data_IF_772921389965
#
_entry.id   IF_772921389965
#
_cell.length_a   1.000
_cell.length_b   1.000
_cell.length_c   1.000
_cell.angle_alpha   90.00
_cell.angle_beta   90.00
_cell.angle_gamma   90.00
#
_symmetry.space_group_name_H-M   'P 1'
#
loop_
_entity.id
_entity.type
_entity.pdbx_description
1 polymer ?
#
# COMPACT_ATOMS: atom_id res chain seq x y z
N UNK A 1 3.88 13.02 22.41
CA UNK A 1 3.13 14.08 21.82
C UNK A 1 2.00 13.19 20.59
N UNK A 2 1.40 13.21 20.04
CA UNK A 2 0.34 12.15 19.20
C UNK A 2 1.17 12.93 17.72
N UNK A 3 1.08 11.65 16.79
CA UNK A 3 1.56 11.63 15.39
C UNK A 3 0.11 13.12 14.56
N UNK A 4 0.52 13.55 13.26
CA UNK A 4 -0.45 13.94 12.95
C UNK A 4 -0.75 12.66 12.00
N UNK A 5 -2.59 12.78 11.04
CA UNK A 5 -2.54 11.84 10.65
C UNK A 5 -1.80 11.83 8.96
N UNK A 6 -1.10 13.06 9.04
CA UNK A 6 -0.07 12.65 7.18
C UNK A 6 1.31 11.83 7.86
N UNK A 7 1.81 11.84 9.27
CA UNK A 7 2.94 11.53 9.98
C UNK A 7 2.62 9.90 10.05
N UNK A 8 1.47 9.76 10.72
CA UNK A 8 0.90 8.34 11.01
C UNK A 8 0.85 7.43 9.27
N UNK A 9 0.39 7.95 8.62
CA UNK A 9 0.26 7.38 6.82
C UNK A 9 1.54 7.30 6.28
N UNK A 10 2.14 8.50 6.16
CA UNK A 10 3.93 8.37 6.23
C UNK A 10 4.97 7.30 6.98
N UNK A 11 4.85 7.47 8.23
CA UNK A 11 5.93 6.44 8.70
C UNK A 11 5.20 4.90 8.51
N UNK A 12 4.07 4.71 8.53
CA UNK A 12 3.46 3.48 7.97
C UNK A 12 3.75 3.01 6.52
N UNK A 13 3.78 3.44 5.55
CA UNK A 13 3.99 3.67 4.48
C UNK A 13 5.52 3.35 4.19
N UNK A 14 6.45 3.71 4.54
CA UNK A 14 7.71 4.18 4.51
C UNK A 14 8.42 3.04 5.76
N UNK A 15 7.66 2.35 6.75
CA UNK A 15 8.18 1.10 7.15
C UNK A 15 7.98 -0.01 6.09
N UNK A 16 7.22 -0.11 5.01
CA UNK A 16 7.52 -0.84 4.10
C UNK A 16 8.72 -1.49 3.38
N UNK A 17 9.75 -0.27 3.23
CA UNK A 17 10.76 -0.35 2.42
C UNK A 17 11.62 -1.32 3.62
N UNK A 18 11.50 -1.60 4.71
CA UNK A 18 12.08 -2.06 5.89
C UNK A 18 12.36 -3.73 5.46
N UNK A 19 11.52 -3.93 4.95
CA UNK A 19 11.58 -5.63 4.45
C UNK A 19 9.84 -5.95 4.45
N UNK A 20 9.86 -7.14 4.22
CA UNK A 20 8.43 -8.03 4.17
C UNK A 20 8.01 -8.04 6.18
N UNK A 21 8.85 -8.56 6.17
CA UNK A 21 8.64 -8.90 7.89
C UNK A 21 7.93 -7.40 8.70
N UNK A 22 9.07 -6.35 7.86
CA UNK A 22 7.60 -4.99 8.60
C UNK A 22 6.41 -4.37 7.99
N UNK A 23 6.58 -5.28 6.69
CA UNK A 23 5.16 -4.81 6.18
C UNK A 23 4.13 -5.88 6.45
N UNK A 24 4.50 -6.73 7.14
CA UNK A 24 3.75 -7.92 7.90
C UNK A 24 3.15 -6.99 9.34
N UNK A 25 4.30 -6.67 9.85
CA UNK A 25 3.88 -6.29 11.00
C UNK A 25 2.99 -5.14 11.30
N UNK A 26 3.41 -4.09 9.80
CA UNK A 26 2.98 -2.66 9.87
C UNK A 26 1.12 -3.22 10.20
N UNK A 27 0.53 -4.27 9.30
CA UNK A 27 -0.71 -4.46 9.48
C UNK A 27 -0.97 -4.63 10.55
N UNK A 28 -0.92 -5.34 11.63
CA UNK A 28 -1.32 -5.65 12.98
C UNK A 28 -1.20 -3.97 14.14
N UNK A 29 0.32 -3.23 13.78
CA UNK A 29 0.30 -2.21 14.51
C UNK A 29 -0.83 -0.90 13.81
N UNK A 30 -1.03 -0.98 12.72
CA UNK A 30 -1.51 0.44 12.40
C UNK A 30 -3.23 0.17 12.15
N UNK A 31 -3.70 -1.03 11.58
CA UNK A 31 -5.14 -1.43 11.38
C UNK A 31 -5.77 -2.06 12.95
N UNK A 32 -6.87 -1.28 12.93
CA UNK A 32 -7.78 -1.28 14.00
C UNK A 32 -8.26 -2.37 14.07
N UNK A 33 -8.74 -3.62 14.74
CA UNK A 33 -9.73 -4.80 14.53
C UNK A 33 -10.82 -4.57 13.90
N UNK A 34 -11.29 -3.97 13.36
CA UNK A 34 -12.69 -3.39 12.69
C UNK A 34 -12.26 -2.70 11.17
N UNK A 35 -11.03 -2.32 11.61
CA UNK A 35 -10.67 -1.72 10.00
C UNK A 35 -11.07 -2.04 8.65
N UNK A 36 -11.65 -1.46 7.98
CA UNK A 36 -12.03 -1.89 6.66
C UNK A 36 -11.04 -1.61 5.53
N UNK A 37 -9.88 -2.37 5.07
CA UNK A 37 -9.45 -2.81 3.91
C UNK A 37 -9.90 -2.59 2.55
N UNK A 38 -10.16 -1.76 1.35
CA UNK A 38 -10.36 -2.55 0.72
C UNK A 38 -9.67 -1.95 -0.81
N UNK A 39 -9.40 -3.00 -1.41
CA UNK A 39 -8.46 -2.58 -2.99
C UNK A 39 -9.86 -2.33 -3.71
N UNK A 40 -10.06 -1.41 -4.38
CA UNK A 40 -11.81 -0.75 -4.80
C UNK A 40 -11.72 -1.59 -5.97
N UNK A 41 -12.71 -2.76 -6.00
CA UNK A 41 -13.15 -3.19 -7.20
C UNK A 41 -12.67 -5.01 -7.22
N UNK A 42 -11.71 -5.19 -6.51
CA UNK A 42 -10.75 -6.62 -6.59
C UNK A 42 -11.33 -7.22 -5.02
N UNK A 43 -10.48 -6.59 -3.98
CA UNK A 43 -10.93 -7.04 -2.27
C UNK A 43 -11.52 -5.71 -1.15
N UNK A 44 -11.80 -7.13 -0.28
CA UNK A 44 -12.14 -6.00 0.94
C UNK A 44 -12.47 -7.19 2.35
N UNK A 45 -11.41 -6.65 3.55
CA UNK A 45 -11.53 -7.50 4.72
C UNK A 45 -11.39 -6.29 5.50
N UNK A 46 -11.51 -6.96 6.54
CA UNK A 46 -11.49 -6.43 8.19
C UNK A 46 -11.24 -7.14 8.93
N UNK A 47 -10.35 -6.16 9.81
CA UNK A 47 -9.49 -6.47 10.87
C UNK A 47 -7.68 -6.80 9.90
N UNK A 48 -7.00 -7.16 10.73
CA UNK A 48 -5.37 -7.12 10.61
C UNK A 48 -5.16 -8.58 10.27
N UNK A 49 -5.73 -9.48 10.39
CA UNK A 49 -5.19 -10.91 10.29
C UNK A 49 -6.06 -11.05 8.87
N UNK A 50 -7.26 -10.76 8.88
CA UNK A 50 -7.89 -10.90 7.31
C UNK A 50 -7.03 -10.27 6.20
N UNK A 51 -6.54 -8.85 6.24
CA UNK A 51 -5.37 -7.82 5.84
C UNK A 51 -4.10 -8.56 5.03
N UNK A 52 -3.52 -9.37 6.54
CA UNK A 52 -2.71 -10.29 6.35
C UNK A 52 -2.58 -11.14 5.42
N UNK A 53 -3.62 -12.08 5.52
CA UNK A 53 -3.95 -13.11 4.77
C UNK A 53 -4.39 -12.55 3.45
N UNK A 54 -4.82 -11.59 3.01
CA UNK A 54 -5.45 -10.91 1.77
C UNK A 54 -4.11 -10.45 1.07
N UNK A 55 -3.37 -9.84 1.78
CA UNK A 55 -2.13 -9.13 0.85
C UNK A 55 -0.95 -10.31 0.36
N UNK A 56 -1.11 -11.53 1.66
CA UNK A 56 0.13 -12.40 0.90
C UNK A 56 -0.54 -13.29 0.13
N UNK A 57 -1.59 -13.28 -0.04
CA UNK A 57 -2.28 -14.63 -1.12
C UNK A 57 -1.75 -13.96 -2.61
N UNK A 58 -1.70 -12.63 -2.61
CA UNK A 58 -0.96 -12.08 -3.99
C UNK A 58 0.11 -13.16 -4.15
N UNK A 59 0.52 -13.87 -5.56
CA UNK A 59 1.72 -14.03 -5.87
C UNK A 59 3.04 -13.45 -5.74
N UNK A 60 2.88 -12.06 -6.14
CA UNK A 60 3.62 -11.29 -6.02
C UNK A 60 4.46 -11.21 -4.74
N UNK A 61 3.69 -11.20 -3.72
CA UNK A 61 4.13 -10.78 -2.26
C UNK A 61 5.00 -11.86 -1.38
N UNK A 62 4.71 -13.38 -1.99
CA UNK A 62 4.81 -14.30 -1.97
C UNK A 62 6.38 -14.82 -1.89
N UNK A 63 7.32 -14.21 -2.53
CA UNK A 63 8.86 -14.04 -2.82
C UNK A 63 8.75 -12.59 -2.85
N UNK A 64 8.49 -11.69 -2.24
CA UNK A 64 8.82 -10.34 -1.59
C UNK A 64 9.71 -10.23 -0.59
N UNK A 65 10.74 -9.35 -0.81
CA UNK A 65 12.25 -8.78 0.48
C UNK A 65 11.42 -7.84 0.57
N UNK A 66 10.72 -6.73 -0.16
CA UNK A 66 10.49 -5.66 0.48
C UNK A 66 9.51 -4.87 -0.33
N UNK A 67 8.89 -3.56 -0.34
CA UNK A 67 8.32 -2.74 -0.91
C UNK A 67 8.85 -1.37 -1.19
N UNK A 68 9.07 -0.79 -1.80
CA UNK A 68 9.40 0.09 -2.07
C UNK A 68 8.27 1.32 -2.08
N UNK A 69 7.74 2.14 -1.47
CA UNK A 69 6.87 2.87 -1.72
C UNK A 69 7.86 4.46 -1.37
N UNK A 70 7.20 5.08 -3.09
CA UNK A 70 7.48 6.56 -3.17
C UNK A 70 6.02 6.90 -2.71
N UNK A 71 5.86 8.13 -1.79
CA UNK A 71 4.81 8.67 -2.11
C UNK A 71 4.95 10.24 -2.43
N UNK A 72 4.22 10.24 -3.78
CA UNK A 72 4.19 11.28 -4.73
C UNK A 72 3.59 12.69 -4.44
N UNK A 73 2.08 12.30 -3.42
CA UNK A 73 1.70 13.65 -2.81
C UNK A 73 0.76 12.57 -1.90
N UNK A 74 0.70 13.57 -0.77
CA UNK A 74 0.28 13.83 0.30
C UNK A 74 -1.13 14.64 0.92
N UNK A 75 -2.32 14.46 1.08
CA UNK A 75 -2.57 15.84 1.78
C UNK A 75 -4.14 15.08 2.67
N UNK A 76 -4.11 15.79 3.89
CA UNK A 76 -5.31 15.53 4.45
C UNK A 76 -6.70 16.72 4.80
N UNK A 77 -7.69 15.98 4.84
CA UNK A 77 -9.07 17.07 5.43
C UNK A 77 -9.54 15.85 6.80
N UNK A 78 -9.10 17.12 7.55
CA UNK A 78 -9.19 15.92 9.31
C UNK A 78 -8.49 14.83 9.22
N UNK A 79 -9.20 13.86 9.59
CA UNK A 79 -9.02 12.61 10.23
C UNK A 79 -8.58 11.52 8.30
N UNK A 80 -9.11 12.28 7.39
CA UNK A 80 -8.95 11.58 6.57
C UNK A 80 -7.79 12.07 5.59
N UNK A 81 -6.59 10.97 5.21
CA UNK A 81 -4.96 11.35 4.78
C UNK A 81 -5.47 10.60 2.94
N UNK A 82 -5.33 11.46 2.20
CA UNK A 82 -4.73 11.31 0.13
C UNK A 82 -3.93 11.02 0.09
N UNK A 83 -3.12 9.85 -0.36
CA UNK A 83 -2.02 9.58 -1.15
C UNK A 83 -1.69 9.45 -2.60
N UNK A 84 -0.82 9.66 -3.10
CA UNK A 84 -0.60 9.21 -4.84
C UNK A 84 0.64 8.69 -4.17
N UNK A 85 0.71 7.34 -4.88
CA UNK A 85 2.14 6.73 -4.31
C UNK A 85 2.71 5.47 -5.82
N UNK A 86 4.06 5.55 -6.20
CA UNK A 86 4.23 4.50 -6.71
C UNK A 86 4.89 3.55 -6.10
N UNK A 87 4.45 2.18 -6.05
CA UNK A 87 4.47 1.24 -5.39
C UNK A 87 5.54 -0.03 -6.53
N UNK A 88 6.72 -0.19 -5.89
CA UNK A 88 7.75 -1.49 -6.28
C UNK A 88 7.82 -2.51 -5.56
N UNK A 89 7.26 -3.55 -5.93
CA UNK A 89 7.41 -5.19 -5.43
C UNK A 89 9.05 -5.64 -5.96
N UNK A 90 9.42 -5.56 -4.41
CA UNK A 90 10.92 -5.88 -4.94
C UNK A 90 11.28 -7.49 -4.36
N UNK A 91 11.71 -8.19 -5.25
CA UNK A 91 11.57 -9.99 -5.15
C UNK A 91 12.81 -10.39 -4.18
N UNK A 92 13.15 -11.32 -3.67
CA UNK A 92 14.14 -11.74 -2.96
C UNK A 92 15.69 -11.31 -3.69
N UNK A 93 15.29 -12.33 -5.01
CA UNK A 93 16.63 -11.80 -5.79
C UNK A 93 16.76 -10.95 -6.29
N UNK A 94 16.12 -9.59 -5.43
CA UNK A 94 16.24 -7.94 -5.76
C UNK A 94 15.88 -7.55 -7.37
N UNK A 95 15.09 -8.09 -7.89
CA UNK A 95 14.33 -7.57 -9.38
C UNK A 95 13.44 -7.31 -8.75
N UNK A 96 12.70 -6.34 -9.05
CA UNK A 96 11.04 -5.80 -9.39
C UNK A 96 10.29 -7.11 -10.13
N UNK A 97 9.47 -7.07 -9.27
CA UNK A 97 8.59 -8.38 -9.77
C UNK A 97 7.17 -7.65 -9.92
N UNK A 98 6.90 -6.54 -9.80
CA UNK A 98 5.65 -5.85 -9.51
C UNK A 98 5.77 -3.96 -9.41
N UNK A 99 5.20 -3.07 -10.19
CA UNK A 99 5.24 -1.82 -10.02
C UNK A 99 3.68 -1.51 -10.31
N UNK A 100 2.91 -0.87 -8.84
CA UNK A 100 1.73 -0.31 -9.25
C UNK A 100 1.66 0.96 -9.08
N UNK A 101 0.80 2.05 -9.72
CA UNK A 101 0.90 2.94 -8.98
C UNK A 101 -0.86 3.40 -8.41
N UNK A 102 -0.47 3.78 -7.30
CA UNK A 102 -2.23 4.19 -6.39
C UNK A 102 -2.53 5.22 -5.98
N UNK A 103 -3.77 5.47 -5.68
CA UNK A 103 -4.13 6.58 -4.61
C UNK A 103 -4.76 5.79 -3.79
N UNK A 104 -4.52 6.57 -2.49
CA UNK A 104 -5.13 5.41 -1.75
C UNK A 104 -6.01 6.86 -0.43
N UNK A 105 -6.89 6.20 0.72
CA UNK A 105 -7.50 7.29 1.30
C UNK A 105 -7.68 6.24 2.58
N UNK A 106 -6.99 7.21 3.68
CA UNK A 106 -6.58 6.58 5.37
C UNK A 106 -7.05 7.13 6.27
N UNK A 107 -8.58 6.60 6.81
CA UNK A 107 -9.18 7.60 8.03
C UNK A 107 -8.38 7.11 8.95
N UNK A 108 -7.58 7.97 9.85
CA UNK A 108 -6.86 7.85 11.38
C UNK A 108 -7.13 8.30 12.06
N UNK A 109 -7.64 7.52 13.42
CA UNK A 109 -7.80 7.88 14.52
C UNK A 109 -7.16 7.27 15.53
N UNK A 110 -6.46 8.25 16.91
CA UNK A 110 -5.50 8.03 17.55
C UNK A 110 -4.30 6.79 16.94
N UNK A 111 -3.72 7.60 15.97
CA UNK A 111 -2.40 6.75 15.39
C UNK A 111 -2.93 5.16 14.80
N UNK A 112 -4.18 5.01 14.40
CA UNK A 112 -4.52 3.73 13.77
C UNK A 112 -5.04 3.98 12.80
N UNK A 113 -5.40 3.28 11.86
CA UNK A 113 -6.41 3.05 10.83
C UNK A 113 -7.98 2.45 11.06
N UNK A 114 -9.03 3.15 11.01
CA UNK A 114 -10.30 2.94 10.96
C UNK A 114 -10.66 2.19 9.09
N UNK A 115 -10.70 3.05 8.42
CA UNK A 115 -10.43 2.52 7.13
C UNK A 115 -9.16 2.77 6.04
N UNK A 116 -8.70 2.34 5.03
CA UNK A 116 -8.01 2.25 4.17
C UNK A 116 -8.47 1.63 3.06
N UNK A 117 -8.48 2.84 2.12
CA UNK A 117 -8.99 2.11 0.22
C UNK A 117 -8.07 2.48 -0.54
N UNK A 118 -7.64 1.78 -1.51
CA UNK A 118 -6.76 2.09 -2.54
C UNK A 118 -7.48 1.77 -4.03
N UNK A 119 -6.54 2.46 -5.02
CA UNK A 119 -7.47 2.66 -6.03
C UNK A 119 -6.22 2.55 -6.98
N UNK A 120 -5.92 1.32 -7.61
CA UNK A 120 -4.52 1.11 -8.38
C UNK A 120 -4.31 0.45 -9.92
N UNK A 121 -3.75 1.24 -10.29
CA UNK A 121 -3.40 0.86 -12.28
C UNK A 121 -2.15 -0.49 -11.80
N UNK A 122 -2.52 -1.61 -12.73
CA UNK A 122 -1.69 -2.32 -12.84
C UNK A 122 -0.16 -1.95 -13.70
N UNK A 123 0.91 -2.29 -13.73
CA UNK A 123 1.95 -1.60 -14.59
C UNK A 123 1.86 -2.38 -15.79
N UNK A 124 1.66 -4.04 -15.73
CA UNK A 124 1.14 -3.71 -17.60
C UNK A 124 0.83 -3.68 -18.77
N UNK A 125 -0.54 -2.74 -17.48
CA UNK A 125 -1.71 -1.75 -18.79
C UNK A 125 -0.45 -0.47 -19.28
N UNK A 126 0.55 0.06 -18.25
CA UNK A 126 1.34 1.59 -18.88
C UNK A 126 2.21 0.80 -19.71
N UNK A 127 2.70 -0.77 -19.58
CA UNK A 127 4.15 -0.94 -19.98
C UNK A 127 3.49 -1.62 -21.49
N UNK A 128 2.04 -2.05 -21.64
CA UNK A 128 1.11 -2.24 -23.28
C UNK A 128 1.32 -0.83 -24.05
N UNK A 129 1.29 0.14 -22.75
CA UNK A 129 1.09 1.27 -24.17
C UNK A 129 2.31 2.35 -24.26
N UNK A 130 3.48 2.16 -23.21
CA UNK A 130 4.85 2.57 -23.64
C UNK A 130 5.29 1.68 -25.05
N UNK A 131 5.23 0.09 -24.67
CA UNK A 131 5.63 -0.39 -25.95
C UNK A 131 5.02 -0.51 -27.49
N UNK A 132 3.52 0.06 -27.09
CA UNK A 132 3.05 0.62 -28.45
C UNK A 132 3.69 2.12 -29.15
N UNK A 133 3.92 2.71 -28.01
CA UNK A 133 4.37 4.14 -28.16
C UNK A 133 5.91 3.86 -29.05
N UNK A 134 6.72 3.18 -28.40
CA UNK A 134 8.45 2.54 -28.98
C UNK A 134 7.83 1.93 -30.51
N UNK A 135 7.05 1.48 -31.16
CA UNK A 135 6.64 0.87 -32.12
C UNK A 135 6.58 2.27 -33.25
N UNK A 136 6.19 3.01 -32.57
CA UNK A 136 5.90 3.95 -33.75
C UNK A 136 7.19 4.60 -34.30
#
# INVERSE_FOLDING_TARGET
MSSTPIETVTTFLRSWNNGIDAVRQSLYDYLTPDCVWENVGMTRTVGPQAADECFFSFAPMQDCSRIDVRILAIAAQGDTVLTERDERVIGRDGRETLAVRSMGAFVVKNGKFTEWRDYFMPVPFADEAAAGERKK
#
